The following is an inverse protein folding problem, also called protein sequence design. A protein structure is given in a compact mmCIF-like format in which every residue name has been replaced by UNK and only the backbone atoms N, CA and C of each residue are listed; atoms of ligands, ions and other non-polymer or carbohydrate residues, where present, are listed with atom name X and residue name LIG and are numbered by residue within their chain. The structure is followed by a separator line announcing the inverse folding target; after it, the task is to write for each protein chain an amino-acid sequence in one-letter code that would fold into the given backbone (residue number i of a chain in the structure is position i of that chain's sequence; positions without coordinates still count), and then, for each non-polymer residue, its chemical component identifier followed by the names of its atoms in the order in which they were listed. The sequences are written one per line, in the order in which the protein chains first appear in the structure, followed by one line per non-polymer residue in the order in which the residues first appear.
data_IF_506553954573
#
_entry.id   IF_506553954573
#
_cell.length_a   1.000
_cell.length_b   1.000
_cell.length_c   1.000
_cell.angle_alpha   90.00
_cell.angle_beta   90.00
_cell.angle_gamma   90.00
#
_symmetry.space_group_name_H-M   'P 1'
#
loop_
_entity.id
_entity.type
_entity.pdbx_description
1 polymer ?
#
# COMPACT_ATOMS: atom_id res chain seq x y z
N UNK A 1 -19.74 10.11 6.48
CA UNK A 1 -19.56 9.33 5.78
C UNK A 1 -19.25 10.54 4.59
N UNK A 2 -18.32 9.64 2.62
CA UNK A 2 -17.17 10.66 2.16
C UNK A 2 -17.72 9.83 0.75
N UNK A 3 -17.03 10.27 -0.32
CA UNK A 3 -17.24 9.62 -1.44
C UNK A 3 -15.89 10.32 -2.25
N UNK A 4 -15.40 9.80 -3.18
CA UNK A 4 -14.51 10.89 -4.24
C UNK A 4 -14.71 9.73 -5.58
N UNK A 5 -14.97 10.72 -6.14
CA UNK A 5 -14.85 10.20 -7.89
C UNK A 5 -13.65 9.80 -8.60
N UNK A 6 -13.81 8.68 -9.81
CA UNK A 6 -12.67 8.13 -10.68
C UNK A 6 -12.00 9.46 -11.37
N UNK A 7 -10.69 10.02 -10.82
CA UNK A 7 -10.12 11.03 -11.68
C UNK A 7 -10.01 12.37 -10.29
N UNK A 8 -10.55 12.31 -9.07
CA UNK A 8 -10.39 13.55 -8.42
C UNK A 8 -9.37 12.77 -7.48
N UNK A 9 -8.94 14.51 -7.08
CA UNK A 9 -7.72 14.12 -5.87
C UNK A 9 -8.40 14.83 -4.75
N UNK A 10 -8.68 13.80 -3.52
CA UNK A 10 -9.50 13.69 -2.31
C UNK A 10 -8.72 14.43 -1.75
N UNK A 11 -8.28 15.65 -0.42
CA UNK A 11 -7.27 15.68 0.71
C UNK A 11 -7.55 15.55 1.93
N UNK A 12 -7.51 14.72 3.02
CA UNK A 12 -7.79 14.65 4.17
C UNK A 12 -6.90 15.92 4.79
N UNK A 13 -7.50 16.78 5.87
CA UNK A 13 -6.86 17.76 6.25
C UNK A 13 -7.37 17.81 7.95
N UNK A 14 -6.07 18.19 8.85
CA UNK A 14 -6.63 18.27 10.17
C UNK A 14 -5.35 17.88 10.96
N UNK A 15 -5.62 18.69 12.15
CA UNK A 15 -4.87 18.64 13.05
C UNK A 15 -3.60 17.43 13.39
N UNK A 16 -2.50 17.55 14.03
CA UNK A 16 -1.76 16.11 14.78
C UNK A 16 -2.88 15.83 15.73
N UNK A 17 -2.44 14.43 15.87
CA UNK A 17 -3.35 13.28 16.64
C UNK A 17 -4.82 12.86 16.04
N UNK A 18 -5.18 14.16 14.75
CA UNK A 18 -6.95 13.90 14.35
C UNK A 18 -7.48 12.66 13.56
N UNK A 19 -6.53 11.70 13.85
CA UNK A 19 -6.62 10.44 13.01
C UNK A 19 -6.45 9.74 11.49
N UNK A 20 -5.97 11.24 10.96
CA UNK A 20 -5.75 11.01 9.24
C UNK A 20 -5.26 9.66 8.89
N UNK A 21 -3.75 9.09 9.46
CA UNK A 21 -3.50 7.86 9.21
C UNK A 21 -3.87 6.60 9.86
N UNK A 22 -4.59 6.62 10.89
CA UNK A 22 -5.54 5.68 11.06
C UNK A 22 -6.42 5.66 10.63
N UNK A 23 -7.40 6.68 9.82
CA UNK A 23 -8.55 6.57 8.78
C UNK A 23 -7.59 6.54 7.47
N UNK A 24 -6.28 6.82 6.83
CA UNK A 24 -5.37 5.85 5.21
C UNK A 24 -5.31 4.38 5.72
N UNK A 25 -4.59 4.45 7.06
CA UNK A 25 -4.61 2.52 7.10
C UNK A 25 -5.96 1.79 7.40
N UNK A 26 -7.00 2.26 7.73
CA UNK A 26 -8.20 1.50 7.62
C UNK A 26 -8.40 1.33 6.30
N UNK A 27 -8.60 2.41 5.95
CA UNK A 27 -9.45 2.17 4.37
C UNK A 27 -8.53 1.82 3.31
N UNK A 28 -7.08 1.50 3.49
CA UNK A 28 -5.88 0.66 2.78
C UNK A 28 -6.43 -0.83 3.41
N UNK A 29 -7.09 -1.45 4.09
CA UNK A 29 -6.90 -2.17 5.04
C UNK A 29 -5.63 -2.72 5.94
N UNK A 30 -4.62 -1.99 6.14
CA UNK A 30 -3.53 -2.01 7.21
C UNK A 30 -4.45 -2.44 7.65
N UNK A 31 -4.37 -3.23 8.80
CA UNK A 31 -4.94 -3.96 9.87
C UNK A 31 -4.20 -3.40 11.12
N UNK A 32 -4.27 -2.85 12.35
CA UNK A 32 -4.21 -2.03 13.55
C UNK A 32 -4.75 -2.72 14.76
N UNK A 33 -4.15 -3.68 15.67
CA UNK A 33 -4.34 -4.38 16.67
C UNK A 33 -5.29 -3.34 17.67
N UNK A 34 -5.00 -1.71 17.36
CA UNK A 34 -5.97 -1.08 18.79
C UNK A 34 -6.75 -0.51 18.09
N UNK A 35 -7.26 -0.65 17.02
CA UNK A 35 -8.28 -0.31 16.04
C UNK A 35 -9.18 -1.03 15.89
N UNK A 36 -10.80 -0.58 16.49
CA UNK A 36 -12.03 -1.72 15.54
C UNK A 36 -12.60 -0.85 14.77
N UNK A 37 -12.78 -1.51 13.75
CA UNK A 37 -13.11 -0.71 12.33
C UNK A 37 -14.57 -1.29 12.00
N UNK A 38 -15.50 -0.49 12.22
CA UNK A 38 -17.26 -0.69 11.78
C UNK A 38 -17.55 0.54 10.64
N UNK A 39 -18.27 -0.31 10.21
CA UNK A 39 -19.02 0.58 8.69
C UNK A 39 -18.30 -0.57 7.55
N UNK A 40 -19.08 0.03 6.32
CA UNK A 40 -18.88 0.15 4.85
C UNK A 40 -18.15 0.84 4.06
N UNK A 41 -17.11 0.48 3.52
CA UNK A 41 -16.38 0.69 2.12
C UNK A 41 -16.84 0.43 1.13
N UNK A 42 -17.04 0.56 -0.08
CA UNK A 42 -17.24 0.51 -1.55
C UNK A 42 -16.53 1.00 -2.30
N UNK A 43 -16.13 0.13 -3.32
CA UNK A 43 -15.57 0.75 -4.83
C UNK A 43 -16.63 0.76 -5.75
N UNK A 44 -16.90 1.16 -6.87
CA UNK A 44 -17.93 1.12 -7.54
C UNK A 44 -19.09 0.43 -7.53
N UNK A 45 -19.41 0.92 -6.19
CA UNK A 45 -20.59 0.38 -5.52
C UNK A 45 -20.77 -0.77 -4.98
N UNK A 46 -19.56 -1.82 -4.84
CA UNK A 46 -19.36 -2.83 -4.46
C UNK A 46 -18.41 -2.78 -3.39
N UNK A 47 -19.26 -3.74 -1.88
CA UNK A 47 -18.30 -3.73 -0.66
C UNK A 47 -17.27 -4.64 -0.95
N UNK A 48 -16.03 -3.95 -0.50
CA UNK A 48 -15.29 -4.88 -0.66
C UNK A 48 -14.81 -4.86 1.15
N UNK A 49 -13.64 -6.18 1.13
CA UNK A 49 -12.78 -6.65 2.09
C UNK A 49 -11.88 -6.02 1.79
N UNK A 50 -11.38 -5.80 3.75
CA UNK A 50 -9.73 -5.23 3.18
C UNK A 50 -8.89 -6.00 2.81
N UNK A 51 -9.15 -7.48 2.36
CA UNK A 51 -7.95 -8.07 1.02
C UNK A 51 -7.97 -7.51 -0.19
N UNK A 52 -9.67 -7.37 -0.52
CA UNK A 52 -9.71 -6.67 -2.30
C UNK A 52 -9.10 -5.59 -2.41
N UNK A 53 -9.32 -4.72 -1.08
CA UNK A 53 -8.96 -3.18 -1.10
C UNK A 53 -7.37 -2.86 -1.35
N UNK A 54 -6.55 -3.79 -1.04
CA UNK A 54 -5.28 -3.86 -0.75
C UNK A 54 -4.61 -4.56 -2.49
N UNK A 55 -5.74 -5.65 -2.89
CA UNK A 55 -4.99 -5.21 -4.16
C UNK A 55 -5.39 -4.49 -5.57
N UNK A 56 -6.52 -3.67 -5.32
CA UNK A 56 -6.97 -2.87 -6.08
C UNK A 56 -6.09 -1.31 -5.68
N UNK A 57 -5.59 -0.58 -4.80
CA UNK A 57 -5.01 0.34 -4.04
C UNK A 57 -3.61 0.32 -4.10
N UNK A 58 -2.81 1.51 -4.13
CA UNK A 58 -1.42 1.52 -3.91
C UNK A 58 -1.83 2.55 -2.66
N UNK A 59 -0.46 2.27 -1.60
CA UNK A 59 -0.44 3.35 -0.35
C UNK A 59 1.32 3.92 -0.45
N UNK A 60 1.62 5.09 -0.10
CA UNK A 60 2.67 5.52 -0.31
C UNK A 60 2.47 6.36 1.60
N UNK A 61 3.18 5.60 2.69
CA UNK A 61 3.65 5.81 3.54
C UNK A 61 4.54 7.04 4.14
N UNK A 62 4.28 7.65 5.15
CA UNK A 62 4.58 9.06 6.23
C UNK A 62 6.05 8.71 5.58
N UNK A 63 6.77 7.38 6.07
CA UNK A 63 8.20 7.16 6.29
C UNK A 63 8.79 6.84 5.30
N UNK A 64 9.68 6.92 4.67
CA UNK A 64 10.50 6.25 4.06
C UNK A 64 11.63 5.30 4.29
N UNK A 65 11.06 4.16 3.92
CA UNK A 65 12.11 3.34 4.72
C UNK A 65 13.85 3.04 3.54
N UNK A 66 13.87 3.63 2.80
CA UNK A 66 15.00 3.34 1.69
C UNK A 66 16.17 4.08 1.72
N UNK A 67 17.14 3.01 1.49
CA UNK A 67 18.35 3.59 1.71
C UNK A 67 19.00 4.39 0.41
N UNK A 68 18.88 5.61 0.76
CA UNK A 68 19.27 6.41 -0.65
C UNK A 68 20.56 6.64 -1.38
N UNK A 69 21.12 5.35 -0.85
CA UNK A 69 22.11 5.14 -1.92
C UNK A 69 21.54 4.07 -2.70
N UNK A 70 20.87 3.37 -2.88
CA UNK A 70 20.64 2.18 -3.37
C UNK A 70 19.44 2.40 -4.53
N UNK A 71 19.45 2.05 -5.79
CA UNK A 71 18.48 2.05 -6.84
C UNK A 71 17.22 1.02 -6.02
N UNK A 72 16.06 1.29 -6.27
CA UNK A 72 14.95 0.64 -6.75
C UNK A 72 15.04 -1.06 -6.46
N UNK A 73 16.03 -0.99 -7.81
CA UNK A 73 16.17 -2.32 -7.85
C UNK A 73 17.18 -2.92 -7.28
N UNK A 74 18.12 -2.58 -6.60
CA UNK A 74 18.71 -3.35 -5.45
C UNK A 74 17.82 -3.07 -4.40
N UNK A 75 17.33 -1.99 -3.69
CA UNK A 75 16.32 -2.26 -2.36
C UNK A 75 15.46 -3.54 -2.53
N UNK A 76 14.39 -3.62 -3.96
CA UNK A 76 13.82 -4.69 -3.44
C UNK A 76 14.67 -6.09 -3.69
N UNK A 77 15.77 -6.44 -4.56
CA UNK A 77 17.05 -7.03 -4.27
C UNK A 77 17.41 -7.85 -2.64
N UNK A 78 18.00 -6.70 -1.58
CA UNK A 78 18.14 -6.54 -0.82
C UNK A 78 16.72 -6.78 -0.09
N UNK A 79 15.49 -6.41 0.07
CA UNK A 79 14.79 -7.01 0.53
C UNK A 79 14.04 -8.30 0.21
N UNK A 80 13.90 -8.73 -0.91
CA UNK A 80 13.82 -10.37 -1.72
C UNK A 80 14.98 -11.46 -0.57
N UNK A 81 16.04 -10.89 -0.36
CA UNK A 81 17.12 -11.73 -0.25
C UNK A 81 17.11 -11.90 1.98
N UNK A 82 16.54 -10.83 2.20
CA UNK A 82 15.81 -10.77 3.69
C UNK A 82 14.79 -11.48 4.02
N UNK A 83 14.20 -11.21 3.35
CA UNK A 83 12.67 -11.73 3.57
C UNK A 83 12.11 -13.18 3.02
N UNK A 84 12.66 -13.51 1.76
CA UNK A 84 12.23 -14.79 0.87
C UNK A 84 13.15 -15.85 1.72
N UNK A 85 12.22 -17.09 1.35
CA UNK A 85 12.86 -18.19 1.80
C UNK A 85 14.35 -18.54 1.51
N UNK A 86 15.39 -18.93 2.25
CA UNK A 86 17.11 -19.68 2.03
C UNK A 86 16.62 -20.66 1.22
N UNK A 87 15.95 -21.38 1.14
CA UNK A 87 15.70 -22.62 0.15
C UNK A 87 15.73 -22.46 -1.52
N UNK A 88 15.20 -20.89 -1.85
CA UNK A 88 14.58 -20.50 -3.36
C UNK A 88 15.95 -19.90 -4.05
N UNK A 89 16.06 -20.51 -5.18
CA UNK A 89 17.28 -20.14 -6.31
C UNK A 89 17.11 -18.74 -6.28
N UNK A 90 18.47 -18.29 -6.81
CA UNK A 90 18.98 -16.79 -6.63
C UNK A 90 17.76 -16.81 -8.55
N UNK A 91 17.82 -17.54 -9.13
CA UNK A 91 16.61 -16.93 -10.29
C UNK A 91 15.04 -16.57 -10.26
N UNK A 92 14.80 -17.70 -9.13
CA UNK A 92 12.98 -17.12 -8.89
C UNK A 92 13.46 -16.07 -7.61
N UNK A 93 14.41 -15.96 -6.68
CA UNK A 93 13.82 -14.23 -6.41
C UNK A 93 14.49 -13.59 -7.19
N UNK A 94 15.30 -13.73 -8.25
CA UNK A 94 15.24 -12.21 -9.16
C UNK A 94 14.06 -11.86 -10.02
N UNK A 95 13.15 -13.61 -10.04
CA UNK A 95 12.28 -13.18 -11.41
C UNK A 95 10.97 -12.68 -10.00
N UNK A 96 10.66 -12.92 -9.02
CA UNK A 96 10.18 -12.49 -8.16
C UNK A 96 10.13 -10.59 -7.84
N UNK A 97 11.64 -10.34 -7.96
CA UNK A 97 12.57 -8.75 -8.18
C UNK A 97 11.27 -8.15 -9.56
N UNK A 98 11.49 -8.81 -10.36
CA UNK A 98 10.90 -8.22 -11.58
C UNK A 98 9.94 -8.01 -11.64
N UNK A 99 8.93 -9.11 -11.05
CA UNK A 99 7.24 -8.90 -10.77
C UNK A 99 6.68 -8.06 -10.15
N UNK A 100 7.39 -8.12 -9.03
CA UNK A 100 7.15 -6.77 -8.26
C UNK A 100 7.79 -4.78 -8.78
N UNK A 101 8.75 -5.08 -9.40
CA UNK A 101 8.79 -4.03 -10.07
C UNK A 101 7.48 -3.67 -11.39
N UNK A 102 7.23 -4.42 -11.81
CA UNK A 102 5.98 -5.07 -13.02
C UNK A 102 5.03 -4.27 -12.33
N UNK A 103 4.50 -4.74 -11.31
CA UNK A 103 3.83 -4.47 -10.93
C UNK A 103 3.35 -3.30 -9.73
N UNK A 104 4.32 -2.82 -9.43
CA UNK A 104 4.65 -1.37 -9.16
C UNK A 104 4.71 -0.73 -10.45
N UNK A 105 4.96 -0.88 -11.37
CA UNK A 105 4.32 0.23 -12.46
C UNK A 105 3.11 0.50 -13.14
N UNK A 106 2.80 -0.57 -12.83
CA UNK A 106 1.13 -0.75 -12.75
C UNK A 106 0.40 0.53 -12.44
N UNK A 107 -0.97 1.55 -12.86
CA UNK A 107 -1.07 2.19 -12.35
C UNK A 107 -2.69 1.43 -11.53
N UNK A 108 -2.75 2.11 -10.14
CA UNK A 108 -3.81 1.13 -9.42
C UNK A 108 -4.75 2.00 -9.82
N UNK A 109 -6.29 1.55 -8.97
CA UNK A 109 -7.21 2.00 -9.45
C UNK A 109 -7.27 3.53 -8.36
N UNK A 110 -6.68 3.21 -7.34
CA UNK A 110 -6.89 4.50 -6.17
C UNK A 110 -5.12 4.18 -5.32
N UNK A 111 -4.67 5.59 -5.13
CA UNK A 111 -3.11 5.50 -4.75
C UNK A 111 -3.76 6.56 -3.56
N UNK A 112 -3.43 6.01 -2.35
CA UNK A 112 -3.31 6.76 -1.01
C UNK A 112 -2.08 7.50 -0.76
N UNK A 113 -1.88 8.17 -0.55
CA UNK A 113 -0.66 9.04 0.05
C UNK A 113 -0.55 9.44 1.58
N UNK A 114 0.08 9.22 2.35
CA UNK A 114 -0.13 9.58 3.94
C UNK A 114 1.31 10.53 3.82
N UNK A 115 1.36 11.60 4.16
CA UNK A 115 2.15 13.08 4.42
C UNK A 115 2.47 13.78 6.21
#
# INVERSE_FOLDING_TARGET
SGFACPGELLAIMGGSGAGKTVLLDTLTGIDRADVNVTGVVTINGEELRSADMRRVSAYVQQADLFIGTLTVKEQLQFSAELRMDRSLSKQSRQQRVQQVIKDILTDPQILFCDE
#
